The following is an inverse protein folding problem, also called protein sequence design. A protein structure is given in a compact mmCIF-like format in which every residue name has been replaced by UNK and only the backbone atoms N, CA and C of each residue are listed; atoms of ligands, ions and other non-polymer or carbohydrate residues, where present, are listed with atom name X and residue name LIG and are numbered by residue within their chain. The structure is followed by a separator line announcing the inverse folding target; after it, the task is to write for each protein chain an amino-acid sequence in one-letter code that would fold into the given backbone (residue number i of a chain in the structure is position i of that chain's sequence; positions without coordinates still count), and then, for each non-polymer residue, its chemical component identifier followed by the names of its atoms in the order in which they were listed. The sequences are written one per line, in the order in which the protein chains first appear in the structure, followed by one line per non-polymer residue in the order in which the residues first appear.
data_IF_075092468719
#
_entry.id   IF_075092468719
#
_cell.length_a   1.000
_cell.length_b   1.000
_cell.length_c   1.000
_cell.angle_alpha   90.00
_cell.angle_beta   90.00
_cell.angle_gamma   90.00
#
_symmetry.space_group_name_H-M   'P 1'
#
loop_
_entity.id
_entity.type
_entity.pdbx_description
1 polymer ?
#
# COMPACT_ATOMS: atom_id res chain seq x y z
N UNK A 1 33.42 -31.77 -9.57
CA UNK A 1 31.94 -31.75 -9.29
C UNK A 1 31.70 -30.69 -8.81
N UNK A 2 32.09 -29.82 -9.16
CA UNK A 2 31.73 -28.58 -7.75
C UNK A 2 31.40 -27.00 -8.53
N UNK A 3 30.83 -26.98 -9.69
CA UNK A 3 30.63 -25.46 -10.72
C UNK A 3 29.37 -25.66 -10.87
N UNK A 4 28.44 -26.14 -10.23
CA UNK A 4 26.69 -25.67 -10.72
C UNK A 4 26.01 -25.48 -9.33
N UNK A 5 26.52 -24.08 -8.79
CA UNK A 5 25.80 -23.34 -7.70
C UNK A 5 26.35 -21.74 -7.92
N UNK A 6 26.41 -21.46 -9.33
CA UNK A 6 26.38 -20.20 -9.51
C UNK A 6 25.07 -19.51 -9.49
N UNK A 7 24.89 -18.83 -8.50
CA UNK A 7 23.83 -17.71 -8.09
C UNK A 7 23.04 -17.64 -8.90
N UNK A 8 21.29 -18.58 -8.88
CA UNK A 8 20.39 -18.25 -9.37
C UNK A 8 19.46 -16.90 -8.99
N UNK A 9 20.19 -16.42 -9.03
CA UNK A 9 19.86 -14.80 -8.65
C UNK A 9 18.79 -14.38 -10.12
N UNK A 10 17.49 -13.83 -9.33
CA UNK A 10 17.08 -13.64 -10.67
C UNK A 10 17.72 -12.41 -11.24
N UNK A 11 17.54 -11.89 -12.99
CA UNK A 11 18.54 -10.89 -13.15
C UNK A 11 17.98 -9.03 -12.37
N UNK A 12 18.46 -8.59 -12.00
CA UNK A 12 17.63 -6.97 -11.25
C UNK A 12 17.36 -6.54 -12.69
N UNK A 13 16.03 -6.51 -12.35
CA UNK A 13 15.43 -5.70 -13.92
C UNK A 13 16.09 -4.44 -13.80
N UNK A 14 15.85 -3.99 -15.31
CA UNK A 14 16.90 -2.89 -15.64
C UNK A 14 15.64 -1.69 -15.30
N UNK A 15 14.73 -1.94 -16.11
CA UNK A 15 13.64 -0.75 -15.86
C UNK A 15 12.21 -1.40 -15.35
N UNK A 16 11.01 -0.79 -15.08
CA UNK A 16 9.94 -1.28 -14.90
C UNK A 16 8.47 -0.11 -15.26
N UNK A 17 7.40 -0.50 -16.37
CA UNK A 17 6.27 0.12 -16.05
C UNK A 17 6.00 0.46 -15.24
N UNK A 18 5.52 1.37 -15.09
CA UNK A 18 4.56 1.81 -13.13
C UNK A 18 3.34 2.37 -13.78
N UNK A 19 2.15 1.30 -13.34
CA UNK A 19 0.95 1.74 -13.81
C UNK A 19 -0.11 1.88 -12.68
N UNK A 20 -0.27 2.97 -11.95
CA UNK A 20 -1.37 3.08 -10.53
C UNK A 20 -2.49 4.19 -11.02
N UNK A 21 -3.65 3.57 -10.68
CA UNK A 21 -4.95 4.41 -11.01
C UNK A 21 -5.32 5.27 -9.89
N UNK A 22 -5.20 6.28 -9.47
CA UNK A 22 -5.29 7.36 -8.26
C UNK A 22 -5.92 7.94 -8.73
N UNK A 23 -7.54 8.30 -8.28
CA UNK A 23 -8.30 8.83 -8.58
C UNK A 23 -8.57 10.38 -9.11
N UNK A 24 -8.08 10.89 -7.83
CA UNK A 24 -7.57 12.41 -7.23
C UNK A 24 -6.16 12.40 -8.00
N UNK A 25 -5.58 12.48 -8.78
CA UNK A 25 -4.50 12.40 -9.16
C UNK A 25 -4.78 12.40 -10.58
N UNK A 26 -5.33 11.91 -11.21
CA UNK A 26 -5.30 11.32 -12.66
C UNK A 26 -4.75 9.98 -12.73
N UNK A 27 -4.19 9.70 -12.25
CA UNK A 27 -3.52 8.59 -12.30
C UNK A 27 -1.50 8.43 -12.21
N UNK A 28 -1.00 7.82 -12.42
CA UNK A 28 0.25 7.07 -12.78
C UNK A 28 0.68 6.71 -14.16
N UNK A 29 1.00 7.12 -14.73
CA UNK A 29 1.77 6.02 -15.78
C UNK A 29 3.47 6.48 -16.17
N UNK A 30 4.37 5.92 -16.24
CA UNK A 30 6.13 6.18 -16.89
C UNK A 30 6.74 5.17 -16.38
N UNK A 31 7.57 5.59 -16.17
CA UNK A 31 9.39 4.13 -16.45
C UNK A 31 10.03 4.61 -14.93
N UNK A 32 10.17 3.51 -14.30
CA UNK A 32 11.09 3.37 -12.91
C UNK A 32 12.28 2.50 -13.23
N UNK A 33 13.44 3.28 -13.13
CA UNK A 33 14.86 2.42 -13.19
C UNK A 33 15.46 2.50 -11.97
N UNK A 34 14.96 1.60 -10.76
CA UNK A 34 15.38 1.70 -9.43
C UNK A 34 17.30 1.56 -9.39
N UNK A 35 17.93 2.30 -8.46
CA UNK A 35 19.07 1.82 -8.04
C UNK A 35 19.40 0.88 -6.95
N UNK A 36 20.28 0.62 -6.33
CA UNK A 36 20.05 -0.34 -5.07
C UNK A 36 19.86 0.38 -4.01
N UNK A 37 19.67 1.70 -3.92
CA UNK A 37 19.09 2.12 -2.04
C UNK A 37 17.25 2.01 -2.35
N UNK A 38 17.09 2.11 -3.76
CA UNK A 38 15.54 1.75 -4.10
C UNK A 38 15.25 0.57 -4.15
N UNK A 39 15.54 -0.17 -4.43
CA UNK A 39 15.51 -1.95 -4.55
C UNK A 39 15.23 -2.45 -3.21
N UNK A 40 16.18 -2.09 -2.52
CA UNK A 40 16.75 -2.13 -0.81
C UNK A 40 14.89 -1.58 -0.18
N UNK A 41 14.44 -0.26 -0.07
CA UNK A 41 13.64 0.51 -0.07
C UNK A 41 12.68 -0.29 -0.14
N UNK A 42 12.31 -0.29 -1.59
CA UNK A 42 11.40 -1.11 -2.36
C UNK A 42 10.93 -2.37 -1.39
N UNK A 43 11.86 -3.73 -1.22
CA UNK A 43 11.62 -4.93 -0.47
C UNK A 43 10.91 -4.19 0.57
N UNK A 44 11.67 -3.66 1.82
CA UNK A 44 11.03 -2.76 2.86
C UNK A 44 9.29 -2.49 3.32
N UNK A 45 9.12 -1.74 2.30
CA UNK A 45 7.71 -1.35 2.21
C UNK A 45 7.09 -2.40 1.47
N UNK A 46 7.62 -3.54 0.81
CA UNK A 46 6.86 -4.33 0.06
C UNK A 46 6.42 -5.45 0.94
N UNK A 47 7.41 -5.94 2.21
CA UNK A 47 6.97 -6.74 3.00
C UNK A 47 5.96 -6.07 4.13
N UNK A 48 5.88 -4.68 4.14
CA UNK A 48 4.90 -4.12 5.31
C UNK A 48 3.62 -4.32 4.57
N UNK A 49 3.39 -3.93 3.45
CA UNK A 49 2.21 -3.65 2.21
C UNK A 49 1.40 -4.84 2.54
N UNK A 50 2.07 -6.08 2.30
CA UNK A 50 1.63 -7.54 2.12
C UNK A 50 1.59 -8.57 3.43
N UNK A 51 2.01 -7.86 4.57
CA UNK A 51 1.79 -8.16 5.98
C UNK A 51 0.50 -7.76 6.41
N UNK A 52 0.16 -6.69 6.42
CA UNK A 52 -0.70 -5.88 6.98
C UNK A 52 -2.26 -5.94 6.40
N UNK A 53 -2.83 -5.51 7.46
CA UNK A 53 -4.21 -5.94 7.28
C UNK A 53 -5.14 -5.39 6.14
N UNK A 54 -4.36 -4.55 5.80
CA UNK A 54 -4.62 -3.37 4.99
C UNK A 54 -4.78 -3.54 3.37
N UNK A 55 -4.49 -5.07 3.09
CA UNK A 55 -4.75 -5.61 1.76
C UNK A 55 -5.02 -6.78 1.83
N UNK A 56 -5.72 -7.47 3.29
CA UNK A 56 -6.56 -8.61 3.37
C UNK A 56 -8.36 -7.77 3.44
N UNK A 57 -9.06 -8.37 2.42
CA UNK A 57 -10.13 -8.04 2.06
C UNK A 57 -10.99 -8.09 3.63
N UNK A 58 -11.59 -6.87 4.20
CA UNK A 58 -12.10 -6.81 4.89
C UNK A 58 -13.86 -7.36 4.70
N UNK A 59 -14.43 -8.61 4.23
CA UNK A 59 -15.37 -9.03 3.99
C UNK A 59 -16.33 -8.33 4.88
N UNK A 60 -18.01 -8.42 4.48
CA UNK A 60 -18.62 -7.86 4.92
C UNK A 60 -19.35 -8.93 6.41
N UNK A 61 -19.30 -7.91 7.43
CA UNK A 61 -19.51 -8.20 8.99
C UNK A 61 -18.17 -8.59 9.60
N UNK A 62 -17.21 -8.75 8.92
CA UNK A 62 -15.82 -8.68 9.50
C UNK A 62 -15.00 -7.71 9.44
N UNK A 63 -13.70 -7.42 10.72
CA UNK A 63 -12.66 -6.84 11.26
C UNK A 63 -13.71 -5.48 11.81
N UNK A 64 -13.03 -4.61 12.21
CA UNK A 64 -13.10 -3.28 12.56
C UNK A 64 -12.84 -2.19 12.03
N UNK A 65 -13.07 -1.24 11.75
CA UNK A 65 -12.93 0.18 10.61
C UNK A 65 -12.16 0.79 11.79
N UNK A 66 -12.09 1.02 12.44
CA UNK A 66 -10.68 1.41 13.21
C UNK A 66 -9.49 0.78 12.96
N UNK A 67 -9.09 -0.54 13.05
CA UNK A 67 -7.94 -1.24 12.98
C UNK A 67 -7.23 -1.04 11.93
N UNK A 68 -8.64 -1.09 10.52
CA UNK A 68 -8.20 -0.58 9.06
C UNK A 68 -7.89 0.64 8.50
N UNK A 69 -8.25 1.58 9.17
CA UNK A 69 -8.02 3.12 9.34
C UNK A 69 -6.73 2.97 9.93
N UNK A 70 -6.20 2.89 11.29
CA UNK A 70 -5.00 2.55 11.71
C UNK A 70 -3.75 1.89 10.94
N UNK A 71 -4.20 0.22 10.78
CA UNK A 71 -3.06 -0.21 9.84
C UNK A 71 -2.92 1.09 8.45
N UNK A 72 -3.90 1.62 8.07
CA UNK A 72 -3.60 2.41 6.58
C UNK A 72 -2.59 4.02 7.15
N UNK A 73 -3.23 4.07 8.31
CA UNK A 73 -2.55 5.34 9.15
C UNK A 73 -1.01 5.28 9.20
N UNK A 74 -0.73 4.21 9.65
CA UNK A 74 0.69 3.51 9.90
C UNK A 74 1.79 3.53 8.95
N UNK A 75 1.37 3.45 7.68
CA UNK A 75 2.08 3.46 6.66
C UNK A 75 2.58 5.16 6.04
N UNK A 76 2.34 5.84 7.13
CA UNK A 76 2.88 7.27 6.71
C UNK A 76 4.11 7.24 7.86
N UNK A 77 3.89 6.51 8.86
CA UNK A 77 5.58 6.44 9.41
C UNK A 77 6.36 5.88 8.83
N UNK A 78 5.95 4.08 8.87
CA UNK A 78 7.51 3.37 7.92
C UNK A 78 7.38 3.99 7.08
N UNK A 79 6.47 5.01 5.92
CA UNK A 79 7.35 5.20 5.10
C UNK A 79 8.60 6.43 5.07
N UNK A 80 8.28 7.10 6.16
CA UNK A 80 9.18 8.10 6.23
C UNK A 80 10.18 7.11 7.23
N UNK A 81 10.58 6.66 7.60
CA UNK A 81 11.55 5.63 7.88
C UNK A 81 12.16 5.40 7.41
N UNK A 82 11.49 4.25 5.93
CA UNK A 82 12.51 3.95 5.21
C UNK A 82 12.95 5.20 4.40
N UNK A 83 12.50 6.51 3.73
CA UNK A 83 13.08 7.40 3.46
C UNK A 83 14.47 7.87 3.79
N UNK A 84 14.04 7.81 4.94
CA UNK A 84 15.51 8.43 6.36
C UNK A 84 16.13 7.78 6.43
N UNK A 85 15.67 6.71 6.36
CA UNK A 85 17.15 5.31 6.07
C UNK A 85 17.93 5.31 5.38
N UNK A 86 17.17 5.25 3.62
CA UNK A 86 17.82 5.39 2.99
C UNK A 86 18.20 6.43 2.27
N UNK A 87 17.70 7.61 2.58
CA UNK A 87 18.32 9.07 2.47
C UNK A 87 18.21 9.42 1.06
N UNK A 88 18.60 10.30 0.48
CA UNK A 88 18.30 11.24 -0.75
C UNK A 88 18.05 10.33 -2.10
N UNK A 89 18.96 9.42 -1.86
CA UNK A 89 18.73 8.26 -3.05
C UNK A 89 17.96 7.56 -3.76
N UNK A 90 16.99 7.27 -2.99
CA UNK A 90 15.52 6.61 -3.13
C UNK A 90 14.46 7.68 -3.60
N UNK A 91 15.23 9.22 -3.74
CA UNK A 91 14.40 10.42 -4.27
C UNK A 91 14.96 10.55 -5.78
N UNK A 92 15.98 9.82 -5.77
CA UNK A 92 16.68 10.32 -7.11
C UNK A 92 16.05 9.72 -8.38
N UNK A 93 15.65 9.80 -9.34
CA UNK A 93 15.26 8.86 -10.85
C UNK A 93 16.90 9.10 -11.49
N UNK A 94 16.89 8.02 -12.26
CA UNK A 94 18.03 7.63 -13.09
C UNK A 94 18.21 8.86 -14.42
N UNK A 95 16.75 9.27 -14.72
CA UNK A 95 16.62 10.19 -15.90
C UNK A 95 15.62 11.07 -15.60
N UNK A 96 15.58 12.06 -16.55
CA UNK A 96 14.06 12.91 -16.18
C UNK A 96 13.46 12.55 -17.26
N UNK A 97 12.42 12.78 -16.11
CA UNK A 97 10.71 12.00 -16.78
C UNK A 97 10.63 10.31 -16.02
N UNK A 98 11.77 10.05 -15.38
CA UNK A 98 11.82 8.40 -14.49
C UNK A 98 10.97 9.02 -13.23
N UNK A 99 10.29 8.14 -12.64
CA UNK A 99 10.19 8.01 -11.34
C UNK A 99 10.95 7.25 -10.29
N UNK A 100 10.57 7.58 -9.18
CA UNK A 100 11.96 7.24 -7.99
C UNK A 100 11.09 6.43 -6.73
N UNK A 101 11.19 5.11 -5.94
CA UNK A 101 10.95 5.29 -4.90
C UNK A 101 9.96 5.97 -4.10
N UNK A 102 10.71 7.16 -3.44
CA UNK A 102 10.69 8.12 -2.73
C UNK A 102 8.90 9.19 -3.82
N UNK A 103 9.44 9.64 -4.82
CA UNK A 103 8.40 10.34 -5.65
C UNK A 103 6.83 9.61 -5.52
N UNK A 104 7.09 7.96 -5.77
CA UNK A 104 5.88 7.29 -5.81
C UNK A 104 4.94 6.96 -4.38
N UNK A 105 6.37 6.76 -3.77
CA UNK A 105 5.79 6.44 -2.00
C UNK A 105 5.00 7.75 -1.49
N UNK A 106 5.68 9.28 -2.06
CA UNK A 106 4.78 10.59 -1.46
C UNK A 106 2.98 10.78 -2.04
N UNK A 107 3.22 10.36 -3.55
CA UNK A 107 2.44 10.45 -4.51
C UNK A 107 1.12 9.50 -3.57
N UNK A 108 1.18 7.96 -3.61
CA UNK A 108 0.43 7.22 -2.97
C UNK A 108 0.14 8.09 -1.43
N UNK A 109 1.06 8.64 -0.45
CA UNK A 109 0.63 8.47 0.69
C UNK A 109 -0.04 9.88 0.48
N UNK A 110 -0.25 10.94 -0.43
CA UNK A 110 -0.49 12.18 0.23
C UNK A 110 -1.94 11.92 -1.08
N UNK A 111 -2.34 11.53 -1.85
CA UNK A 111 -3.29 11.87 -2.81
C UNK A 111 -4.07 10.10 -3.15
N UNK A 112 -3.68 9.00 -2.58
CA UNK A 112 -4.71 8.28 -1.90
C UNK A 112 -5.09 8.27 -0.28
N UNK A 113 -3.92 8.03 0.48
CA UNK A 113 -4.08 7.26 2.16
C UNK A 113 -4.82 8.68 2.21
N UNK A 114 -4.07 10.14 2.40
CA UNK A 114 -4.48 11.08 3.11
C UNK A 114 -5.92 11.71 2.82
N UNK A 115 -6.54 11.84 1.69
CA UNK A 115 -8.14 12.09 1.50
C UNK A 115 -8.57 11.03 2.03
N UNK A 116 -8.67 9.63 2.04
CA UNK A 116 -9.21 8.80 3.05
C UNK A 116 -9.41 9.00 4.33
N UNK A 117 -8.06 9.17 5.69
CA UNK A 117 -7.69 9.07 6.09
C UNK A 117 -8.39 10.75 7.05
N UNK A 118 -8.23 11.51 6.09
CA UNK A 118 -8.88 12.97 6.50
C UNK A 118 -10.33 12.84 6.34
N UNK A 119 -10.52 12.08 5.45
CA UNK A 119 -12.31 11.99 5.55
C UNK A 119 -12.75 11.21 7.13
N UNK A 120 -12.58 9.69 7.05
CA UNK A 120 -13.33 8.83 7.42
C UNK A 120 -12.40 9.12 9.14
N UNK A 121 -10.82 9.55 9.67
CA UNK A 121 -10.89 9.23 11.02
C UNK A 121 -12.09 10.34 11.94
N UNK A 122 -12.00 11.40 11.64
CA UNK A 122 -13.07 12.13 12.33
C UNK A 122 -14.40 12.01 12.58
N UNK A 123 -15.24 11.35 10.80
CA UNK A 123 -16.39 10.86 11.21
C UNK A 123 -16.62 9.73 11.78
N UNK A 124 -15.50 8.48 11.90
CA UNK A 124 -15.93 7.23 12.64
C UNK A 124 -15.45 8.03 13.97
N UNK A 125 -14.59 8.42 14.36
CA UNK A 125 -14.40 8.50 16.03
C UNK A 125 -15.84 9.53 16.70
N UNK A 126 -16.31 10.52 15.60
CA UNK A 126 -17.68 11.38 16.38
C UNK A 126 -18.85 9.64 16.19
N UNK A 127 -18.63 9.02 15.72
CA UNK A 127 -19.68 7.33 15.97
C UNK A 127 -19.48 6.81 16.50
N UNK A 128 -17.99 6.66 17.05
CA UNK A 128 -17.88 6.04 18.31
C UNK A 128 -18.04 6.83 19.53
N UNK A 129 -17.68 7.89 19.51
CA UNK A 129 -18.05 8.37 20.86
C UNK A 129 -19.65 8.55 21.30
N UNK A 130 -20.71 8.12 20.16
CA UNK A 130 -21.97 7.68 20.93
C UNK A 130 -21.91 6.44 20.99
N UNK A 131 -20.92 5.32 21.36
CA UNK A 131 -20.98 4.34 21.70
C UNK A 131 -21.80 3.47 23.09
N UNK A 132 -23.00 3.56 22.87
CA UNK A 132 -23.28 2.86 24.54
C UNK A 132 -22.51 1.67 25.35
N UNK A 133 -22.72 1.52 26.22
CA UNK A 133 -21.82 0.94 27.13
C UNK A 133 -21.80 -0.24 27.06
N UNK A 134 -23.07 -1.21 26.72
CA UNK A 134 -23.63 -2.75 26.65
C UNK A 134 -23.40 -2.93 25.10
N UNK A 135 -22.59 -2.40 24.42
CA UNK A 135 -22.29 -2.90 23.02
C UNK A 135 -21.37 -3.08 22.57
N UNK A 136 -21.06 -4.44 21.56
CA UNK A 136 -19.23 -4.22 21.32
C UNK A 136 -18.80 -3.06 20.40
N UNK A 137 -17.95 -2.75 19.97
CA UNK A 137 -17.45 -1.96 18.77
C UNK A 137 -17.54 -2.12 17.96
N UNK A 138 -17.95 -3.45 17.24
CA UNK A 138 -18.24 -4.00 16.43
C UNK A 138 -19.51 -3.93 15.77
N UNK A 139 -20.53 -4.31 16.43
CA UNK A 139 -21.76 -4.09 17.10
C UNK A 139 -21.96 -2.54 16.98
N UNK A 140 -21.78 -1.97 16.86
CA UNK A 140 -21.97 0.02 17.08
C UNK A 140 -21.80 0.09 15.81
N UNK A 141 -20.52 -0.16 14.81
CA UNK A 141 -19.57 0.15 14.03
C UNK A 141 -21.18 -0.39 13.13
N UNK A 142 -21.31 -1.83 12.87
CA UNK A 142 -22.33 -2.03 11.79
C UNK A 142 -23.61 -1.53 11.86
N UNK A 143 -24.38 -0.94 12.91
CA UNK A 143 -25.16 0.17 13.11
C UNK A 143 -25.24 1.44 12.32
N UNK A 144 -23.75 1.76 11.89
CA UNK A 144 -23.29 3.21 11.21
C UNK A 144 -24.01 3.05 9.88
N UNK A 145 -24.87 4.36 9.84
CA UNK A 145 -25.13 4.43 8.34
C UNK A 145 -24.26 4.40 7.09
N UNK A 146 -23.01 4.88 7.52
CA UNK A 146 -21.85 5.52 6.69
C UNK A 146 -21.47 3.89 6.71
N UNK A 147 -21.33 2.80 7.06
CA UNK A 147 -19.99 1.72 7.02
C UNK A 147 -20.38 1.27 5.90
N UNK A 148 -21.58 1.04 5.30
CA UNK A 148 -20.67 0.35 3.84
C UNK A 148 -20.34 1.54 3.02
N UNK A 149 -20.06 2.35 2.38
CA UNK A 149 -19.42 3.69 1.98
C UNK A 149 -17.60 3.73 2.73
N UNK A 150 -17.78 3.58 3.96
CA UNK A 150 -16.14 3.63 3.99
C UNK A 150 -15.77 1.83 3.96
N UNK A 151 -16.15 1.12 3.79
CA UNK A 151 -16.10 -0.18 3.07
C UNK A 151 -15.43 -0.29 1.65
N UNK A 152 -16.50 0.17 1.31
CA UNK A 152 -15.81 0.65 -0.41
C UNK A 152 -14.99 1.37 -0.72
N UNK A 153 -14.71 2.30 0.21
CA UNK A 153 -13.46 3.21 -0.25
C UNK A 153 -11.93 2.50 0.98
N UNK A 154 -12.40 2.22 1.45
CA UNK A 154 -10.91 0.75 2.20
C UNK A 154 -10.75 -0.27 1.00
N UNK A 155 -11.94 -0.82 0.42
CA UNK A 155 -11.54 -1.88 -0.78
C UNK A 155 -11.02 -1.27 -1.88
N UNK A 156 -11.34 0.16 -2.32
CA UNK A 156 -10.99 0.63 -3.54
C UNK A 156 -9.25 1.15 -3.15
N UNK A 157 -8.83 1.23 -2.35
CA UNK A 157 -7.56 1.75 -1.37
C UNK A 157 -7.24 0.74 -1.43
N UNK A 158 -7.11 -0.64 -1.37
CA UNK A 158 -6.65 -1.62 -0.89
C UNK A 158 -6.26 -2.21 -2.42
N UNK A 159 -6.74 -2.31 -3.34
CA UNK A 159 -6.55 -2.13 -4.79
C UNK A 159 -5.64 -1.74 -5.05
N UNK A 160 -5.68 -0.39 -4.94
CA UNK A 160 -4.00 0.59 -4.96
C UNK A 160 -3.10 0.06 -4.99
N UNK A 161 -2.98 -0.45 -2.90
CA UNK A 161 -1.97 -0.75 -2.02
C UNK A 161 -1.92 -1.63 -2.84
N UNK A 162 -2.44 -3.04 -3.26
CA UNK A 162 -2.17 -4.50 -4.02
C UNK A 162 -1.48 -3.93 -5.35
N UNK A 163 -1.65 -3.19 -6.30
CA UNK A 163 -0.79 -3.01 -7.62
C UNK A 163 0.43 -1.96 -7.13
N UNK A 164 0.48 -1.40 -6.25
CA UNK A 164 1.64 -0.47 -6.10
C UNK A 164 2.64 -1.74 -5.45
N UNK A 165 2.12 -2.55 -4.25
CA UNK A 165 2.76 -3.49 -3.99
C UNK A 165 3.19 -4.58 -5.57
N UNK A 166 2.49 -4.56 -5.97
CA UNK A 166 3.31 -5.61 -7.31
C UNK A 166 4.61 -4.67 -7.96
N UNK A 167 4.73 -3.79 -8.22
CA UNK A 167 5.73 -2.71 -8.47
C UNK A 167 6.87 -3.10 -7.87
N UNK A 168 6.65 -2.85 -6.26
CA UNK A 168 7.60 -3.09 -5.05
C UNK A 168 8.29 -4.32 -5.68
N UNK A 169 7.35 -5.43 -5.27
CA UNK A 169 8.02 -6.69 -6.30
C UNK A 169 8.87 -6.92 -7.23
N UNK A 170 8.73 -6.84 -7.82
CA UNK A 170 9.61 -6.51 -9.40
C UNK A 170 10.58 -6.00 -9.31
N UNK A 171 10.45 -4.09 -8.46
CA UNK A 171 11.78 -3.50 -8.40
C UNK A 171 12.68 -4.36 -7.47
N UNK A 172 12.25 -5.09 -6.65
CA UNK A 172 12.95 -5.88 -5.61
C UNK A 172 13.29 -7.13 -5.99
N UNK A 173 13.30 -7.47 -7.48
CA UNK A 173 13.15 -8.89 -7.83
C UNK A 173 12.82 -9.73 -7.54
N UNK A 174 11.77 -9.83 -6.83
CA UNK A 174 11.12 -11.19 -5.97
C UNK A 174 10.02 -11.52 -6.85
N UNK A 175 9.78 -12.85 -5.99
CA UNK A 175 8.09 -13.40 -6.48
C UNK A 175 7.28 -12.98 -5.61
N UNK A 176 5.95 -12.27 -5.97
CA UNK A 176 5.29 -11.99 -4.81
C UNK A 176 4.92 -13.03 -3.82
N UNK A 177 4.79 -12.79 -2.61
CA UNK A 177 4.90 -13.54 -1.65
C UNK A 177 2.51 -13.71 -1.17
N UNK A 178 2.04 -13.32 -2.15
CA UNK A 178 1.01 -13.78 -2.06
C UNK A 178 -0.28 -14.44 -3.43
N UNK A 179 -1.02 -15.12 -2.93
CA UNK A 179 -1.62 -16.14 -4.45
C UNK A 179 -2.67 -14.57 -5.01
N UNK A 180 -2.57 -14.31 -5.87
CA UNK A 180 -3.67 -13.65 -6.35
C UNK A 180 -5.01 -14.40 -6.67
N UNK A 181 -5.55 -13.61 -6.25
CA UNK A 181 -7.26 -14.95 -5.42
C UNK A 181 -7.66 -14.87 -7.05
N UNK A 182 -7.42 -15.96 -8.09
CA UNK A 182 -7.90 -16.00 -9.17
C UNK A 182 -9.50 -15.72 -9.55
N UNK A 183 -10.31 -15.45 -8.29
CA UNK A 183 -11.64 -15.16 -8.51
C UNK A 183 -12.45 -13.93 -9.08
N UNK A 184 -11.46 -12.83 -9.19
CA UNK A 184 -11.81 -11.72 -9.61
C UNK A 184 -11.47 -11.29 -11.19
N UNK A 185 -11.70 -12.17 -11.66
CA UNK A 185 -11.41 -12.22 -13.28
C UNK A 185 -12.49 -12.89 -14.11
N UNK A 186 -13.68 -12.74 -13.31
CA UNK A 186 -14.98 -13.07 -13.79
C UNK A 186 -15.85 -12.10 -13.98
#
# INVERSE_FOLDING_TARGET
MLKLLEDNKMPKLKSIEVNLNIPLFGGIKGTWEPNDKEREAAWELYVELVTRISVVELKRGEGILREALNSIYSLFEITREILRKYGPDVAKPSKENEYSFGKLSLILLNYQLRPLLSKWHPLLQEYEAKKDKDISIKEHEDKWKRISELREELDKTREILMDYSKHLAKVASVVPLYTENEENKS
#
